data_IF_539798861363
#
_entry.id   IF_539798861363
#
_cell.length_a   1.000
_cell.length_b   1.000
_cell.length_c   1.000
_cell.angle_alpha   90.00
_cell.angle_beta   90.00
_cell.angle_gamma   90.00
#
_symmetry.space_group_name_H-M   'P 1'
#
loop_
_entity.id
_entity.type
_entity.pdbx_description
1 polymer ?
#
# COMPACT_ATOMS: atom_id res chain seq x y z
N UNK A 1 4.51 9.30 -7.05
CA UNK A 1 4.54 10.46 -8.14
C UNK A 1 3.61 10.40 -9.20
N UNK A 2 2.66 9.34 -9.68
CA UNK A 2 1.34 9.43 -10.30
C UNK A 2 0.78 10.39 -9.83
N UNK A 3 0.50 10.62 -8.51
CA UNK A 3 -1.10 10.85 -7.72
C UNK A 3 -0.63 12.37 -7.25
N UNK A 4 0.60 12.76 -7.43
CA UNK A 4 1.02 14.11 -7.36
C UNK A 4 0.70 15.16 -8.81
N UNK A 5 1.57 14.45 -9.42
CA UNK A 5 0.91 14.83 -11.39
C UNK A 5 -0.32 15.14 -11.39
N UNK A 6 -0.71 13.85 -11.29
CA UNK A 6 -2.37 13.61 -11.66
C UNK A 6 -3.28 14.97 -10.67
N UNK A 7 -3.06 14.88 -9.47
CA UNK A 7 -3.34 15.85 -8.41
C UNK A 7 -3.20 17.85 -8.81
N UNK A 8 -1.82 17.75 -9.67
CA UNK A 8 -1.67 19.00 -10.35
C UNK A 8 -2.55 19.20 -11.64
N UNK A 9 -2.27 18.88 -12.67
CA UNK A 9 -2.47 18.59 -13.83
C UNK A 9 -4.09 17.90 -14.70
N UNK A 10 -5.11 18.81 -14.86
CA UNK A 10 -6.68 17.91 -14.48
C UNK A 10 -6.53 17.18 -15.99
N UNK A 11 -5.49 17.61 -16.92
CA UNK A 11 -5.75 16.79 -18.03
C UNK A 11 -4.67 15.41 -18.10
N UNK A 12 -3.48 15.36 -17.61
CA UNK A 12 -3.10 14.03 -16.70
C UNK A 12 -3.78 13.28 -15.91
N UNK A 13 -4.49 14.09 -15.21
CA UNK A 13 -6.02 13.54 -14.25
C UNK A 13 -6.75 12.49 -14.73
N UNK A 14 -7.04 13.21 -15.58
CA UNK A 14 -8.02 12.21 -16.37
C UNK A 14 -7.93 10.96 -17.07
N UNK A 15 -6.56 11.11 -17.24
CA UNK A 15 -5.85 9.86 -18.55
C UNK A 15 -5.24 8.90 -17.45
N UNK A 16 -4.41 9.24 -16.49
CA UNK A 16 -3.96 8.45 -15.19
C UNK A 16 -5.38 7.85 -14.51
N UNK A 17 -6.08 8.24 -13.82
CA UNK A 17 -7.15 7.84 -13.15
C UNK A 17 -7.80 7.17 -14.02
N UNK A 18 -8.46 7.25 -15.19
CA UNK A 18 -8.70 6.13 -16.17
C UNK A 18 -8.09 4.73 -16.43
N UNK A 19 -6.57 4.87 -16.59
CA UNK A 19 -5.91 3.47 -15.75
C UNK A 19 -6.11 3.26 -14.74
N UNK A 20 -6.04 4.21 -13.76
CA UNK A 20 -5.76 3.59 -12.28
C UNK A 20 -7.43 2.65 -12.05
N UNK A 21 -8.37 3.42 -12.28
CA UNK A 21 -9.54 2.23 -12.34
C UNK A 21 -9.28 1.54 -13.60
N UNK A 22 -8.95 1.21 -14.45
CA UNK A 22 -8.97 0.24 -14.80
C UNK A 22 -8.38 -0.95 -14.46
N UNK A 23 -7.01 -0.98 -13.71
CA UNK A 23 -6.83 -1.64 -13.43
C UNK A 23 -7.08 -1.89 -11.92
N UNK A 24 -7.62 -1.30 -10.89
CA UNK A 24 -8.65 -1.80 -10.14
C UNK A 24 -9.54 -2.47 -10.13
N UNK A 25 -10.37 -2.38 -11.39
CA UNK A 25 -11.41 -3.36 -11.89
C UNK A 25 -10.92 -5.05 -11.81
N UNK A 26 -9.69 -5.29 -11.96
CA UNK A 26 -9.83 -6.57 -11.73
C UNK A 26 -9.25 -6.80 -10.09
N UNK A 27 -9.93 -8.09 -9.55
CA UNK A 27 -9.37 -8.15 -8.46
C UNK A 27 -7.81 -8.84 -7.99
N UNK A 28 -7.67 -7.89 -7.17
CA UNK A 28 -5.98 -7.85 -6.90
C UNK A 28 -5.10 -9.46 -6.72
N UNK A 29 -6.01 -10.43 -6.27
CA UNK A 29 -5.51 -11.62 -5.88
C UNK A 29 -5.61 -12.19 -7.33
N UNK A 30 -6.79 -12.29 -8.20
CA UNK A 30 -6.60 -12.43 -9.69
C UNK A 30 -5.54 -12.43 -10.41
N UNK A 31 -5.41 -11.23 -10.76
CA UNK A 31 -4.37 -10.31 -11.15
C UNK A 31 -3.17 -11.18 -10.25
N UNK A 32 -2.31 -10.90 -9.54
CA UNK A 32 -1.43 -11.12 -8.77
C UNK A 32 -0.67 -12.59 -9.15
N UNK A 33 -2.09 -13.74 -8.97
CA UNK A 33 -1.90 -15.05 -9.84
C UNK A 33 -1.87 -15.37 -11.07
N UNK A 34 -2.11 -14.65 -12.50
CA UNK A 34 -2.02 -14.22 -13.48
C UNK A 34 -0.29 -13.80 -13.50
N UNK A 35 0.08 -12.81 -12.76
CA UNK A 35 1.39 -12.09 -12.76
C UNK A 35 2.14 -13.43 -12.64
N UNK A 36 2.43 -14.21 -11.49
CA UNK A 36 3.48 -15.16 -11.23
C UNK A 36 2.77 -16.20 -11.89
N UNK A 37 1.73 -16.56 -12.23
CA UNK A 37 1.78 -18.04 -13.14
C UNK A 37 2.55 -17.55 -15.00
N UNK A 38 2.42 -16.42 -15.05
CA UNK A 38 3.03 -15.86 -16.19
C UNK A 38 4.51 -16.06 -16.29
N UNK A 39 5.11 -15.62 -14.74
CA UNK A 39 6.40 -14.75 -14.64
C UNK A 39 7.66 -16.04 -13.96
N UNK A 40 6.72 -17.25 -13.48
CA UNK A 40 7.03 -17.85 -12.55
C UNK A 40 6.96 -17.55 -10.87
N UNK A 41 7.33 -18.64 -10.09
CA UNK A 41 7.23 -19.01 -9.16
C UNK A 41 8.68 -18.12 -8.16
N UNK A 42 8.77 -17.01 -7.79
CA UNK A 42 9.97 -16.22 -7.16
C UNK A 42 9.16 -15.06 -6.49
N UNK A 43 10.62 -14.63 -5.55
CA UNK A 43 9.97 -13.91 -4.47
C UNK A 43 9.87 -12.38 -5.43
N UNK A 44 10.95 -12.50 -6.11
CA UNK A 44 10.52 -11.17 -7.24
C UNK A 44 9.34 -11.00 -7.74
N UNK A 45 8.53 -12.31 -8.60
CA UNK A 45 7.84 -11.89 -9.46
C UNK A 45 6.51 -11.73 -8.20
N UNK A 46 6.42 -12.13 -7.17
CA UNK A 46 5.54 -12.50 -6.09
C UNK A 46 5.15 -10.41 -5.16
N UNK A 47 6.64 -10.22 -5.30
CA UNK A 47 6.73 -8.89 -5.03
C UNK A 47 5.91 -7.80 -5.83
N UNK A 48 6.31 -8.13 -7.47
CA UNK A 48 5.80 -6.97 -8.63
C UNK A 48 4.20 -7.34 -8.72
N UNK A 49 4.15 -8.39 -8.23
CA UNK A 49 2.58 -9.17 -8.42
C UNK A 49 1.34 -8.57 -7.35
N UNK A 50 1.88 -8.22 -6.25
CA UNK A 50 0.99 -8.07 -4.92
C UNK A 50 1.29 -6.27 -5.22
N UNK A 51 2.77 -5.77 -5.98
CA UNK A 51 2.82 -4.21 -5.81
C UNK A 51 1.81 -3.37 -6.84
N UNK A 52 1.57 -3.70 -7.75
CA UNK A 52 0.70 -3.90 -8.98
C UNK A 52 -0.53 -3.49 -8.74
N UNK A 53 -1.45 -4.21 -8.18
CA UNK A 53 -2.91 -3.42 -7.37
C UNK A 53 -2.88 -2.27 -6.50
N UNK A 54 -1.63 -2.44 -5.86
CA UNK A 54 -1.32 -1.31 -4.89
C UNK A 54 -1.01 0.22 -4.93
N UNK A 55 -0.54 0.39 -6.78
CA UNK A 55 -0.44 1.38 -7.00
C UNK A 55 -0.98 2.19 -7.06
N UNK A 56 -2.61 1.93 -7.81
CA UNK A 56 -3.65 2.70 -8.37
C UNK A 56 -3.87 3.35 -6.63
N UNK A 57 -4.23 2.77 -5.41
CA UNK A 57 -4.61 3.20 -4.17
C UNK A 57 -3.73 4.12 -3.78
N UNK A 58 -2.42 4.14 -3.98
CA UNK A 58 -1.46 4.99 -3.28
C UNK A 58 -1.30 5.87 -4.07
N UNK A 59 -1.82 5.93 -5.48
CA UNK A 59 -2.24 7.32 -6.89
C UNK A 59 -2.77 8.01 -6.32
N UNK A 60 -3.90 7.13 -5.92
CA UNK A 60 -5.20 7.99 -5.32
C UNK A 60 -5.04 9.32 -4.19
N UNK A 61 -4.58 8.14 -2.69
CA UNK A 61 -3.66 8.65 -2.11
C UNK A 61 -3.56 10.21 -1.86
N UNK A 62 -2.01 9.86 -2.44
CA UNK A 62 -1.36 11.38 -2.85
C UNK A 62 -2.27 12.50 -3.85
N UNK A 63 -2.76 11.76 -4.99
CA UNK A 63 -3.57 12.69 -5.53
C UNK A 63 -4.62 13.69 -4.86
N UNK A 64 -5.61 13.00 -3.92
CA UNK A 64 -6.68 13.66 -3.36
C UNK A 64 -5.74 14.59 -2.17
N UNK A 65 -4.14 14.23 -1.19
CA UNK A 65 -4.02 15.32 -0.78
C UNK A 65 -3.42 16.75 -1.07
N UNK A 66 -2.54 16.16 -2.66
CA UNK A 66 -2.60 17.51 -3.66
C UNK A 66 -3.60 18.26 -3.76
N UNK A 67 -4.49 17.56 -4.30
CA UNK A 67 -5.67 18.62 -4.73
C UNK A 67 -6.45 19.02 -3.45
N UNK A 68 -6.06 18.86 -2.12
CA UNK A 68 -6.49 19.66 -0.75
C UNK A 68 -5.56 20.82 -0.75
N UNK A 69 -4.11 20.19 -0.70
CA UNK A 69 -2.82 21.02 -0.38
C UNK A 69 -2.82 22.58 -1.29
N UNK A 70 -2.86 21.73 -2.75
CA UNK A 70 -3.77 22.92 -4.14
C UNK A 70 -3.83 24.04 -3.49
N UNK A 71 -5.29 23.82 -2.53
CA UNK A 71 -5.88 25.26 -2.67
C UNK A 71 -5.95 25.80 -1.14
N UNK A 72 -4.80 25.65 -0.96
CA UNK A 72 -4.08 26.06 0.59
C UNK A 72 -3.64 27.87 0.08
N UNK A 73 -3.87 28.42 0.56
CA UNK A 73 -3.12 30.26 0.57
C UNK A 73 -1.82 30.43 0.37
N UNK A 74 -1.24 29.09 1.01
CA UNK A 74 0.40 29.30 0.82
C UNK A 74 0.93 28.66 -0.65
N UNK A 75 -0.06 27.68 -0.85
CA UNK A 75 0.17 27.28 -2.18
C UNK A 75 -0.09 28.78 -3.41
N UNK A 76 -1.30 29.30 -3.16
CA UNK A 76 -1.78 30.16 -4.19
C UNK A 76 -0.48 31.83 -4.16
N UNK A 77 -0.19 32.13 -2.59
CA UNK A 77 0.98 32.93 -2.72
C UNK A 77 2.64 32.84 -3.34
N UNK A 78 2.96 31.23 -3.71
CA UNK A 78 3.77 31.02 -4.23
C UNK A 78 3.42 31.01 -5.62
N UNK A 79 2.45 30.44 -6.29
CA UNK A 79 2.51 30.86 -7.93
C UNK A 79 1.96 32.36 -7.93
N UNK A 80 1.61 33.34 -6.85
CA UNK A 80 1.07 34.47 -7.05
C UNK A 80 2.65 35.37 -7.17
N UNK A 81 3.65 34.57 -6.24
CA UNK A 81 5.16 35.22 -6.60
C UNK A 81 5.75 34.44 -7.61
N UNK A 82 5.42 34.00 -8.82
CA UNK A 82 5.91 33.67 -9.73
C UNK A 82 6.99 31.78 -9.53
N UNK A 83 6.87 31.56 -8.77
CA UNK A 83 7.36 30.27 -8.47
C UNK A 83 7.78 29.53 -9.46
N UNK A 84 8.39 28.88 -9.86
CA UNK A 84 7.95 28.06 -11.14
C UNK A 84 7.46 26.63 -10.61
N UNK A 85 6.51 25.75 -11.60
CA UNK A 85 5.65 24.26 -10.97
C UNK A 85 6.63 23.24 -10.41
N UNK A 86 7.99 22.82 -10.93
CA UNK A 86 8.15 22.09 -9.87
C UNK A 86 8.63 21.89 -8.48
N UNK A 87 9.12 23.78 -8.55
CA UNK A 87 9.24 23.85 -7.11
C UNK A 87 7.55 24.21 -5.82
N UNK A 88 7.18 24.30 -7.04
CA UNK A 88 5.53 24.27 -6.04
C UNK A 88 5.37 22.54 -5.48
N UNK A 89 5.76 22.08 -6.52
CA UNK A 89 5.68 20.06 -6.57
C UNK A 89 6.26 19.68 -5.11
N UNK A 90 7.26 20.02 -5.53
CA UNK A 90 8.79 19.20 -4.47
C UNK A 90 8.61 20.05 -3.18
N UNK A 91 8.76 21.53 -2.94
CA UNK A 91 8.94 22.34 -2.18
C UNK A 91 7.30 22.85 -0.59
N UNK A 92 6.24 22.52 -2.02
CA UNK A 92 4.86 23.10 -1.00
C UNK A 92 3.96 21.79 -0.97
N UNK A 93 4.03 21.08 -2.26
CA UNK A 93 2.64 19.79 -1.89
C UNK A 93 3.10 18.24 -1.68
N UNK A 94 4.31 18.12 -2.29
CA UNK A 94 5.30 16.85 -1.76
C UNK A 94 4.80 16.50 -0.20
N UNK A 95 5.82 17.46 0.43
CA UNK A 95 6.25 17.50 1.80
C UNK A 95 4.66 16.70 2.62
N UNK A 96 3.40 17.18 2.17
CA UNK A 96 1.98 17.18 2.75
C UNK A 96 1.83 15.80 2.49
N UNK A 97 2.45 14.87 1.69
CA UNK A 97 1.92 13.63 1.32
C UNK A 97 2.65 12.42 2.14
N UNK A 98 3.99 13.10 2.70
CA UNK A 98 4.90 12.25 3.62
C UNK A 98 4.37 11.67 4.43
N UNK A 99 3.32 12.14 5.02
CA UNK A 99 2.58 11.53 6.35
C UNK A 99 1.56 10.24 6.02
N UNK A 100 0.86 10.75 5.06
CA UNK A 100 0.04 10.02 4.77
C UNK A 100 0.27 8.99 3.93
N UNK A 101 1.62 9.18 3.25
CA UNK A 101 2.08 7.97 2.63
C UNK A 101 2.80 7.15 3.92
N UNK A 102 3.08 7.38 4.72
CA UNK A 102 3.87 6.50 5.90
C UNK A 102 2.70 5.49 6.28
N UNK A 103 1.66 6.56 6.71
CA UNK A 103 0.47 5.23 7.10
C UNK A 103 0.35 4.44 6.37
N UNK A 104 -0.05 4.69 5.04
CA UNK A 104 -0.55 3.97 3.47
C UNK A 104 0.38 2.59 3.56
N UNK A 105 2.07 2.90 3.97
CA UNK A 105 2.97 1.93 3.60
C UNK A 105 2.73 0.95 4.67
N UNK A 106 2.62 1.34 5.81
CA UNK A 106 2.31 0.71 6.45
C UNK A 106 0.97 -0.47 6.58
N UNK A 107 -0.12 0.31 6.10
CA UNK A 107 -1.35 -0.67 5.86
C UNK A 107 -0.99 -1.78 4.30
N UNK A 108 -0.22 -0.91 3.56
CA UNK A 108 0.62 -1.72 2.40
C UNK A 108 0.83 -2.94 3.21
N UNK A 109 1.71 -2.82 3.69
CA UNK A 109 3.09 -3.90 4.17
C UNK A 109 2.05 -5.14 4.96
N UNK A 110 1.02 -4.97 5.76
CA UNK A 110 0.43 -5.75 6.49
C UNK A 110 -0.49 -6.13 5.23
N UNK A 111 -0.76 -5.28 4.67
CA UNK A 111 -1.73 -6.29 2.89
C UNK A 111 -0.98 -7.60 2.01
N UNK A 112 0.34 -7.02 1.64
CA UNK A 112 1.45 -7.50 1.03
C UNK A 112 1.69 -9.07 2.01
N UNK A 113 1.68 -8.96 3.79
CA UNK A 113 2.07 -9.83 3.94
C UNK A 113 0.75 -11.03 4.11
N UNK A 114 -0.23 -10.82 4.29
CA UNK A 114 -1.58 -11.27 4.10
C UNK A 114 -1.57 -11.79 2.65
N UNK A 115 -1.28 -11.45 1.49
CA UNK A 115 -1.52 -11.65 0.46
C UNK A 115 -0.46 -12.45 0.19
N UNK A 116 0.74 -12.11 0.39
CA UNK A 116 1.72 -13.28 -0.16
C UNK A 116 1.13 -14.85 0.61
N UNK A 117 0.82 -14.77 1.99
CA UNK A 117 0.10 -16.10 2.49
C UNK A 117 -0.94 -16.41 1.69
N UNK A 118 -1.69 -15.91 1.71
CA UNK A 118 -3.02 -16.85 0.44
C UNK A 118 -2.13 -17.55 -0.80
N UNK A 119 -1.49 -16.08 -1.85
CA UNK A 119 -0.92 -17.01 -2.86
C UNK A 119 -0.21 -18.12 -2.85
N UNK A 120 0.73 -18.02 -1.65
CA UNK A 120 1.37 -19.15 -1.63
C UNK A 120 0.39 -20.28 -0.78
N UNK A 121 -0.28 -20.31 -0.19
CA UNK A 121 -1.07 -21.24 0.41
C UNK A 121 -2.12 -22.04 -0.82
N UNK A 122 -2.88 -20.99 -1.55
CA UNK A 122 -2.69 -21.60 -2.85
C UNK A 122 -2.21 -22.47 -3.97
N UNK A 123 -0.71 -21.83 -3.86
CA UNK A 123 0.18 -22.72 -4.19
C UNK A 123 0.39 -22.10 -5.89
N UNK A 124 0.06 -20.75 -5.52
CA UNK A 124 0.72 -19.07 -6.55
C UNK A 124 1.63 -18.44 -6.25
N UNK A 125 2.47 -18.75 -5.16
CA UNK A 125 3.03 -18.55 -4.42
C UNK A 125 4.62 -18.18 -4.78
N UNK A 126 4.95 -18.03 -3.44
CA UNK A 126 6.84 -18.24 -3.57
C UNK A 126 6.88 -19.97 -3.04
N UNK A 127 8.11 -19.88 -4.31
CA UNK A 127 8.34 -21.67 -4.08
C UNK A 127 8.46 -22.55 -3.46
N UNK A 128 7.30 -23.30 -3.41
CA UNK A 128 7.73 -24.44 -1.97
C UNK A 128 8.51 -24.72 -1.17
N UNK A 129 9.68 -24.85 -1.91
CA UNK A 129 11.20 -25.04 -0.56
C UNK A 129 11.14 -24.05 -0.16
N UNK A 130 10.68 -22.48 -0.38
CA UNK A 130 11.29 -21.59 0.64
C UNK A 130 10.00 -21.48 1.66
N UNK A 131 10.94 -21.70 3.03
CA UNK A 131 9.96 -22.12 4.14
C UNK A 131 9.61 -20.63 4.18
N UNK A 132 7.68 -20.63 4.09
CA UNK A 132 6.75 -19.00 4.47
C UNK A 132 5.58 -19.25 5.41
N UNK A 133 4.94 -18.83 5.95
CA UNK A 133 3.91 -18.75 6.90
C UNK A 133 2.22 -19.48 5.77
N UNK A 134 2.58 -18.79 4.48
CA UNK A 134 1.63 -19.54 3.31
C UNK A 134 1.98 -21.22 3.54
N UNK A 135 3.41 -21.64 2.61
CA UNK A 135 3.76 -22.67 2.15
C UNK A 135 3.50 -24.07 3.55
N UNK A 136 4.19 -23.81 4.62
CA UNK A 136 3.50 -24.42 5.70
C UNK A 136 2.06 -24.77 6.14
N UNK A 137 1.22 -23.72 5.72
CA UNK A 137 -0.36 -24.13 5.88
C UNK A 137 -0.54 -24.63 4.55
N UNK A 138 -0.12 -24.74 3.51
CA UNK A 138 -0.95 -25.31 2.15
C UNK A 138 0.00 -26.57 2.21
N UNK A 139 1.09 -27.23 3.07
CA UNK A 139 1.44 -28.44 3.16
C UNK A 139 0.26 -28.92 4.22
N UNK A 140 0.39 -28.03 5.15
CA UNK A 140 -0.57 -28.46 6.36
C UNK A 140 -2.52 -29.20 6.15
N UNK A 141 -2.82 -28.61 4.65
CA UNK A 141 -4.24 -29.26 4.18
C UNK A 141 -4.20 -30.38 4.17
N UNK A 142 -2.95 -31.48 4.12
CA UNK A 142 -3.07 -32.77 3.59
C UNK A 142 -3.82 -33.31 4.89
N UNK A 143 -2.94 -33.07 5.76
CA UNK A 143 -2.88 -33.19 7.58
C UNK A 143 -4.04 -33.18 8.18
N UNK A 144 -4.87 -31.96 8.28
CA UNK A 144 -5.81 -30.75 8.60
C UNK A 144 -6.77 -31.77 10.02
N UNK A 145 -6.99 -32.77 9.24
CA UNK A 145 -7.80 -34.05 10.31
C UNK A 145 -6.70 -34.61 11.33
N UNK A 146 -5.71 -34.67 10.65
CA UNK A 146 -4.94 -35.58 11.88
C UNK A 146 -4.16 -34.29 12.43
N UNK A 147 -3.67 -33.47 12.15
CA UNK A 147 -2.62 -32.34 12.78
C UNK A 147 -3.27 -31.05 12.30
N UNK A 148 -3.96 -30.37 12.76
CA UNK A 148 -4.55 -29.16 12.27
C UNK A 148 -3.56 -28.10 13.07
N UNK A 149 -2.85 -28.25 13.96
CA UNK A 149 -1.89 -27.48 14.20
C UNK A 149 -0.70 -27.02 13.36
N UNK A 150 -0.55 -27.69 12.26
CA UNK A 150 0.16 -27.06 11.30
C UNK A 150 -0.81 -26.05 10.45
N UNK A 151 -1.43 -25.58 10.40
CA UNK A 151 -2.07 -24.61 9.95
C UNK A 151 -2.69 -23.19 10.77
N UNK A 152 -2.93 -24.28 12.36
CA UNK A 152 -3.29 -22.99 13.55
C UNK A 152 -2.26 -22.23 13.92
N UNK A 153 -0.91 -22.89 14.03
CA UNK A 153 -0.07 -22.06 14.51
C UNK A 153 0.78 -20.66 13.28
N UNK A 154 0.87 -21.41 12.10
CA UNK A 154 1.65 -20.18 11.20
C UNK A 154 0.27 -19.16 11.11
N UNK A 155 -0.83 -19.47 11.19
CA UNK A 155 -1.80 -18.68 10.75
C UNK A 155 -2.13 -17.81 11.94
N UNK A 156 -1.72 -18.12 13.71
CA UNK A 156 -1.76 -17.40 14.84
C UNK A 156 -0.41 -16.91 14.31
N UNK A 157 0.53 -17.21 14.42
CA UNK A 157 2.12 -15.58 13.99
C UNK A 157 1.58 -15.04 12.89
N UNK A 158 0.76 -15.30 11.93
CA UNK A 158 0.61 -14.61 10.84
C UNK A 158 -0.39 -13.41 10.96
N UNK A 159 -1.13 -13.72 11.51
CA UNK A 159 -2.40 -12.56 12.10
C UNK A 159 -1.78 -11.38 13.65
N UNK A 160 -0.74 -12.26 14.23
CA UNK A 160 0.10 -11.14 15.21
C UNK A 160 0.82 -10.57 14.18
N UNK A 161 1.85 -10.99 13.40
CA UNK A 161 2.19 -10.21 12.71
C UNK A 161 1.96 -9.05 12.09
N UNK A 162 0.42 -9.35 11.30
CA UNK A 162 -0.42 -8.35 10.45
C UNK A 162 -1.08 -7.44 10.92
N UNK A 163 -1.19 -7.94 12.78
CA UNK A 163 -1.72 -6.55 13.74
C UNK A 163 -0.67 -5.63 14.53
N UNK A 164 0.21 -6.18 14.24
CA UNK A 164 1.64 -5.79 14.96
C UNK A 164 1.90 -4.67 14.20
N UNK A 165 1.95 -4.94 12.80
CA UNK A 165 2.31 -3.89 11.67
C UNK A 165 1.07 -2.61 11.60
N UNK A 166 -0.19 -3.35 11.81
CA UNK A 166 -1.32 -2.04 11.60
C UNK A 166 -1.17 -0.87 12.87
N UNK A 167 -0.98 -1.64 13.89
CA UNK A 167 -0.86 -1.14 15.08
C UNK A 167 0.53 0.04 15.26
N UNK A 168 1.67 -0.60 14.39
CA UNK A 168 2.43 0.65 14.15
C UNK A 168 2.09 1.65 13.42
N UNK A 169 1.34 1.01 12.18
CA UNK A 169 0.83 2.12 11.43
C UNK A 169 -0.08 3.44 12.07
N UNK A 170 -1.10 2.89 12.92
CA UNK A 170 -2.14 3.48 13.85
C UNK A 170 -1.27 4.30 14.72
N UNK A 171 0.05 4.00 15.13
CA UNK A 171 0.83 4.64 16.28
C UNK A 171 1.57 6.09 15.43
N UNK A 172 2.16 5.47 14.32
CA UNK A 172 2.86 6.62 13.31
C UNK A 172 1.94 7.75 12.60
N UNK A 173 0.03 7.35 12.63
CA UNK A 173 -0.63 8.16 12.72
C UNK A 173 -0.81 9.27 13.62
N UNK A 174 -1.02 8.74 14.71
CA UNK A 174 -1.69 9.39 15.69
C UNK A 174 0.04 10.34 16.08
N UNK A 175 1.25 10.00 16.01
CA UNK A 175 2.57 10.99 15.76
C UNK A 175 2.20 11.95 14.76
N UNK A 176 1.89 11.65 13.82
CA UNK A 176 2.03 12.40 12.27
C UNK A 176 1.02 13.54 12.42
N UNK A 177 -0.43 13.24 13.27
CA UNK A 177 -1.37 13.88 12.96
C UNK A 177 -1.28 15.41 13.45
N UNK A 178 -0.83 16.63 13.47
CA UNK A 178 -0.73 17.82 14.07
C UNK A 178 -2.34 18.76 15.09
N UNK A 179 -3.24 17.74 14.85
CA UNK A 179 -4.09 18.19 15.48
C UNK A 179 -4.19 17.78 17.10
N UNK A 180 -3.36 16.18 17.69
CA UNK A 180 -3.46 15.70 17.96
C UNK A 180 -2.15 16.30 19.58
N UNK A 181 -1.23 16.96 18.91
CA UNK A 181 -0.19 18.18 19.50
C UNK A 181 -0.54 19.51 20.05
N UNK A 182 -1.86 19.74 19.57
CA UNK A 182 -2.66 20.98 20.13
C UNK A 182 -3.42 20.52 21.55
N UNK A 183 -3.92 19.83 21.50
CA UNK A 183 -5.23 18.56 22.75
C UNK A 183 -3.79 18.38 23.60
N UNK A 184 -2.66 17.81 23.44
CA UNK A 184 -1.45 17.57 24.77
C UNK A 184 -1.14 18.92 25.30
N UNK A 185 -0.39 19.86 23.97
CA UNK A 185 -0.14 21.56 24.62
C UNK A 185 -0.61 22.27 24.97
N UNK A 186 -2.36 22.43 25.32
CA UNK A 186 -3.52 22.92 25.97
C UNK A 186 -3.53 23.12 27.57
N UNK A 187 -2.57 22.18 28.35
CA UNK A 187 -3.01 21.49 29.76
C UNK A 187 -1.72 22.84 30.38
#
# INVERSE_FOLDING_TARGET
MIGLVSGFFKWIDAIMMRVMDGLMAIPSILLAIAVVSLSGASLTTVLVAITIPEIPRVARLVRSVVLSAREEPYVEAAISVGSSLPKIMWRHLMPNTIAPLIVQGTYVCASAILTEAILSFLGAGISPETPTWGNIMAEGRAYFQIKPQLIFWPGLLLSIAILSVNLIGDAARDALDPRMKQLEGGK
#
